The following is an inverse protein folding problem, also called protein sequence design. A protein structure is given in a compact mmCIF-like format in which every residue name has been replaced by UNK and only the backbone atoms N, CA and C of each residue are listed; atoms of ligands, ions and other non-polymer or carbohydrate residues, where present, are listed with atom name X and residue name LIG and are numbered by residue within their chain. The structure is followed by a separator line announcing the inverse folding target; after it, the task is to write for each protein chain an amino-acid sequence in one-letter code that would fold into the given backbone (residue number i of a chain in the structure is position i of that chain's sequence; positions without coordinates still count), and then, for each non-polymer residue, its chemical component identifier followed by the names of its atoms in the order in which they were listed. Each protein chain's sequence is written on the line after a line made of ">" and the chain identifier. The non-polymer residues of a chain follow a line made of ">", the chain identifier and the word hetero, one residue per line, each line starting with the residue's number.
data_IF_094181216186
#
_entry.id   IF_094181216186
#
_cell.length_a   1.000
_cell.length_b   1.000
_cell.length_c   1.000
_cell.angle_alpha   90.00
_cell.angle_beta   90.00
_cell.angle_gamma   90.00
#
_symmetry.space_group_name_H-M   'P 1'
#
loop_
_entity.id
_entity.type
_entity.pdbx_description
1 polymer ?
#
# COMPACT_ATOMS: atom_id res chain seq x y z
N UNK A 1 -1.13 27.06 13.70
CA UNK A 1 -2.09 25.62 13.06
C UNK A 1 -1.44 25.74 11.80
N UNK A 2 -0.86 24.48 11.30
CA UNK A 2 -0.58 24.64 9.64
C UNK A 2 -1.63 24.33 8.87
N UNK A 3 -2.32 25.88 7.56
CA UNK A 3 -3.38 25.44 6.84
C UNK A 3 -2.89 25.39 5.42
N UNK A 4 -3.62 24.39 4.88
CA UNK A 4 -3.52 23.67 3.50
C UNK A 4 -2.78 22.55 3.41
N UNK A 5 -1.80 22.79 2.16
CA UNK A 5 -1.50 21.10 1.78
C UNK A 5 -0.27 20.46 3.21
N UNK A 6 -0.02 21.34 3.52
CA UNK A 6 1.06 21.27 4.48
C UNK A 6 0.79 20.08 5.95
N UNK A 7 -0.85 20.75 5.59
CA UNK A 7 -1.68 19.66 6.90
C UNK A 7 -1.98 18.38 6.62
N UNK A 8 -2.10 18.32 5.22
CA UNK A 8 -2.32 17.02 4.21
C UNK A 8 -1.70 16.28 4.45
N UNK A 9 0.04 16.72 3.98
CA UNK A 9 0.92 16.15 4.09
C UNK A 9 1.57 15.61 5.29
N UNK A 10 0.98 16.46 6.29
CA UNK A 10 1.58 16.22 7.53
C UNK A 10 0.65 14.62 8.04
N UNK A 11 -0.50 14.73 7.81
CA UNK A 11 -1.20 13.71 8.36
C UNK A 11 -1.09 12.22 7.57
N UNK A 12 -0.45 12.57 5.98
CA UNK A 12 0.25 11.30 6.13
C UNK A 12 1.46 10.80 6.31
N UNK A 13 2.53 12.04 6.41
CA UNK A 13 3.57 11.58 7.46
C UNK A 13 3.26 11.00 9.04
N UNK A 14 2.41 11.09 9.48
CA UNK A 14 2.04 10.94 11.03
C UNK A 14 1.76 9.06 10.62
N UNK A 15 0.46 8.77 9.87
CA UNK A 15 0.43 7.39 9.28
C UNK A 15 1.86 6.46 9.11
N UNK A 16 2.83 7.28 8.82
CA UNK A 16 3.96 6.93 7.80
C UNK A 16 4.25 6.62 9.04
N UNK A 17 5.00 7.23 10.04
CA UNK A 17 5.60 7.27 11.25
C UNK A 17 5.08 6.62 12.03
N UNK A 18 3.61 6.54 12.45
CA UNK A 18 2.88 5.85 13.30
C UNK A 18 2.15 4.39 12.63
N UNK A 19 2.05 3.91 11.93
CA UNK A 19 1.80 2.91 10.65
C UNK A 19 0.80 1.59 11.83
N UNK A 20 1.66 0.98 12.26
CA UNK A 20 0.87 -0.13 13.38
C UNK A 20 0.15 0.93 14.43
N UNK A 21 -0.04 2.37 14.69
CA UNK A 21 -1.21 2.62 15.81
C UNK A 21 -2.09 3.02 15.03
N UNK A 22 -2.01 3.82 13.40
CA UNK A 22 -3.26 3.74 13.02
C UNK A 22 -3.86 2.31 12.19
N UNK A 23 -3.05 1.22 12.36
CA UNK A 23 -3.88 0.10 12.22
C UNK A 23 -4.32 -0.44 13.06
N UNK A 24 -4.13 -0.62 14.48
CA UNK A 24 -5.12 -0.41 15.59
C UNK A 24 -6.19 0.25 15.72
N UNK A 25 -5.99 1.55 15.23
CA UNK A 25 -7.31 2.27 15.40
C UNK A 25 -8.05 1.34 14.01
N UNK A 26 -7.69 1.17 13.29
CA UNK A 26 -9.04 0.50 11.85
C UNK A 26 -9.58 -0.70 12.89
N UNK A 27 -8.59 -1.41 13.72
CA UNK A 27 -9.22 -2.27 14.41
C UNK A 27 -9.76 -2.31 15.32
N UNK A 28 -9.85 -0.70 15.93
CA UNK A 28 -10.47 -0.86 17.31
C UNK A 28 -12.31 -0.56 16.77
N UNK A 29 -12.33 0.16 15.29
CA UNK A 29 -13.52 0.32 14.40
C UNK A 29 -13.83 -0.87 14.01
N UNK A 30 -13.74 -2.41 14.79
CA UNK A 30 -14.24 -3.54 13.73
C UNK A 30 -13.74 -4.06 12.34
N UNK A 31 -12.77 -3.18 12.32
CA UNK A 31 -12.03 -3.39 10.62
C UNK A 31 -11.27 -4.96 10.99
N UNK A 32 -11.15 -6.03 9.55
CA UNK A 32 -10.19 -7.07 9.52
C UNK A 32 -9.00 -6.59 9.03
N UNK A 33 -7.99 -7.24 9.13
CA UNK A 33 -6.80 -6.46 8.58
C UNK A 33 -5.92 -7.38 8.15
N UNK A 34 -5.57 -7.28 6.81
CA UNK A 34 -4.65 -8.49 6.12
C UNK A 34 -3.54 -7.65 6.24
N UNK A 35 -2.51 -8.22 6.30
CA UNK A 35 -0.92 -8.00 5.81
C UNK A 35 -0.57 -8.60 4.49
N UNK A 36 0.00 -7.90 3.42
CA UNK A 36 0.42 -8.04 2.58
C UNK A 36 1.76 -7.76 1.85
N UNK A 37 2.84 -8.73 1.41
CA UNK A 37 4.18 -8.37 1.36
C UNK A 37 4.78 -8.54 -0.01
N UNK A 38 3.48 -8.52 -1.00
CA UNK A 38 3.78 -9.04 -2.77
C UNK A 38 3.04 -8.04 -3.15
N UNK A 39 3.43 -7.20 -4.25
CA UNK A 39 2.99 -5.98 -5.07
C UNK A 39 1.41 -6.79 -5.89
N UNK A 40 1.98 -7.90 -5.87
CA UNK A 40 0.94 -9.22 -6.61
C UNK A 40 -0.16 -9.36 -6.19
N UNK A 41 -0.13 -8.97 -4.98
CA UNK A 41 -1.32 -9.87 -4.29
C UNK A 41 -2.54 -8.79 -4.68
N UNK A 42 -3.76 -9.09 -4.75
CA UNK A 42 -4.87 -8.32 -5.24
C UNK A 42 -5.80 -7.93 -4.63
N UNK A 43 -5.61 -6.97 -3.65
CA UNK A 43 -6.11 -6.17 -2.40
C UNK A 43 -7.27 -5.73 -3.20
N UNK A 44 -7.89 -6.10 -4.10
CA UNK A 44 -9.01 -5.71 -4.41
C UNK A 44 -10.01 -6.81 -3.98
N UNK A 45 -9.66 -8.41 -4.05
CA UNK A 45 -10.29 -8.98 -3.63
C UNK A 45 -10.14 -9.00 -2.22
N UNK A 46 -9.82 -8.52 -1.24
CA UNK A 46 -9.76 -8.11 0.15
C UNK A 46 -10.52 -7.14 0.36
N UNK A 47 -10.24 -6.09 -0.27
CA UNK A 47 -11.03 -5.16 0.17
C UNK A 47 -12.83 -5.04 -0.91
N UNK A 48 -13.05 -5.76 -1.37
CA UNK A 48 -14.02 -6.79 -1.74
C UNK A 48 -14.80 -6.92 -0.25
N UNK A 49 -14.10 -7.54 0.03
CA UNK A 49 -14.51 -8.66 1.34
C UNK A 49 -14.72 -8.07 2.61
N UNK A 50 -14.77 -6.64 2.39
CA UNK A 50 -14.34 -6.11 3.89
C UNK A 50 -13.06 -6.05 4.50
N UNK A 51 -11.98 -6.27 3.91
CA UNK A 51 -10.80 -6.43 4.67
C UNK A 51 -9.64 -5.31 4.39
N UNK A 52 -9.63 -4.33 5.05
CA UNK A 52 -8.15 -4.03 4.76
C UNK A 52 -6.57 -3.84 4.33
N UNK A 53 -6.38 -4.12 3.19
CA UNK A 53 -4.84 -4.44 2.64
C UNK A 53 -4.00 -3.50 3.72
N UNK A 54 -2.95 -4.00 3.93
CA UNK A 54 -1.86 -3.07 4.50
C UNK A 54 -0.59 -3.72 4.33
N UNK A 55 0.24 -2.89 4.17
CA UNK A 55 1.34 -2.56 2.93
C UNK A 55 2.48 -3.44 4.19
N UNK A 56 3.04 -4.66 4.63
CA UNK A 56 4.08 -5.06 5.66
C UNK A 56 5.49 -4.08 4.82
N UNK A 57 5.63 -3.10 5.20
CA UNK A 57 6.82 -2.21 5.11
C UNK A 57 7.43 -2.35 6.69
N UNK A 58 8.87 -2.29 6.35
CA UNK A 58 9.94 -2.06 7.52
C UNK A 58 10.87 -1.21 7.18
N UNK A 59 11.61 -0.41 8.08
CA UNK A 59 12.53 0.41 8.20
C UNK A 59 13.90 -0.72 8.33
N UNK A 60 14.90 -0.50 7.68
CA UNK A 60 16.12 -0.93 8.45
C UNK A 60 16.19 -1.52 9.38
N UNK A 61 16.47 -2.69 10.31
CA UNK A 61 16.74 -3.09 11.24
C UNK A 61 18.38 -4.37 11.17
N UNK A 62 18.90 -4.33 12.63
CA UNK A 62 20.18 -5.48 12.03
C UNK A 62 19.35 -6.84 12.10
N UNK A 63 20.37 -7.81 11.42
CA UNK A 63 19.61 -8.72 10.94
C UNK A 63 20.40 -10.20 11.70
N UNK A 64 20.58 -9.53 12.93
CA UNK A 64 21.22 -10.54 13.89
C UNK A 64 20.65 -11.79 14.14
N UNK A 65 18.88 -11.37 14.72
CA UNK A 65 17.82 -12.23 14.95
C UNK A 65 17.56 -12.75 14.27
N UNK A 66 17.56 -12.58 12.78
CA UNK A 66 16.99 -12.98 11.11
C UNK A 66 17.81 -14.13 10.29
N UNK A 67 19.07 -13.90 10.85
CA UNK A 67 19.92 -15.09 9.90
C UNK A 67 20.10 -16.51 10.62
N UNK A 68 19.11 -16.91 12.08
CA UNK A 68 19.26 -18.50 11.92
C UNK A 68 17.59 -18.71 11.34
N UNK A 69 17.16 -17.61 10.63
CA UNK A 69 15.77 -17.88 9.82
C UNK A 69 16.10 -18.03 8.08
N UNK A 70 16.52 -16.71 7.98
CA UNK A 70 16.75 -16.35 6.68
C UNK A 70 18.27 -16.85 5.93
N UNK A 71 18.76 -17.36 5.18
CA UNK A 71 20.21 -17.21 4.89
C UNK A 71 20.90 -15.48 4.42
N UNK A 72 21.79 -15.03 4.83
CA UNK A 72 22.27 -13.72 4.87
C UNK A 72 22.38 -13.43 3.58
N UNK A 73 22.55 -13.95 2.43
CA UNK A 73 22.66 -13.21 1.39
C UNK A 73 21.01 -12.84 0.91
N UNK A 74 20.35 -13.45 1.70
CA UNK A 74 19.35 -12.43 1.15
C UNK A 74 18.88 -11.00 1.64
N UNK A 75 17.78 -10.29 0.54
CA UNK A 75 18.30 -8.82 0.81
C UNK A 75 17.44 -8.21 2.08
N UNK A 76 18.23 -7.05 2.34
CA UNK A 76 17.56 -6.93 3.68
C UNK A 76 16.68 -6.30 3.95
N UNK A 77 15.56 -6.06 2.92
CA UNK A 77 14.21 -5.70 3.11
C UNK A 77 13.19 -7.09 3.30
N UNK A 78 13.54 -8.48 3.14
CA UNK A 78 12.98 -9.67 3.47
C UNK A 78 13.51 -9.43 5.01
N UNK A 79 14.82 -9.49 5.43
CA UNK A 79 15.46 -9.57 6.85
C UNK A 79 14.56 -8.62 7.77
N UNK A 80 14.46 -7.12 7.11
CA UNK A 80 13.54 -6.42 8.12
C UNK A 80 11.66 -7.11 8.08
N UNK A 81 11.38 -7.47 7.31
CA UNK A 81 10.12 -7.97 7.40
C UNK A 81 9.95 -9.05 8.17
N UNK A 82 10.75 -10.06 7.91
CA UNK A 82 10.80 -11.00 8.86
C UNK A 82 10.69 -11.01 10.39
N UNK A 83 12.20 -9.71 10.59
CA UNK A 83 12.05 -9.07 12.17
C UNK A 83 10.96 -8.88 12.64
N UNK A 84 10.00 -8.32 11.76
CA UNK A 84 8.69 -7.68 12.44
C UNK A 84 7.97 -8.69 13.05
N UNK A 85 7.93 -9.45 11.94
CA UNK A 85 7.15 -11.30 11.92
C UNK A 85 7.29 -11.44 13.29
N UNK A 86 9.07 -11.65 13.76
CA UNK A 86 9.10 -12.12 14.56
C UNK A 86 9.09 -11.61 16.29
N UNK A 87 8.88 -10.49 16.18
CA UNK A 87 9.12 -9.19 17.25
C UNK A 87 7.66 -9.18 17.81
N UNK A 88 6.84 -9.96 16.96
CA UNK A 88 5.40 -9.90 17.42
C UNK A 88 4.19 -8.09 17.12
N UNK A 89 5.04 -7.28 15.63
CA UNK A 89 4.66 -6.19 15.81
C UNK A 89 3.63 -6.12 14.60
N UNK A 90 3.26 -7.12 14.54
CA UNK A 90 2.31 -7.06 13.77
C UNK A 90 0.85 -8.09 13.94
N UNK A 91 0.99 -8.57 15.29
CA UNK A 91 -0.44 -9.56 15.74
C UNK A 91 -1.84 -8.99 15.90
N UNK A 92 -1.68 -7.75 15.20
CA UNK A 92 -3.40 -7.43 15.12
C UNK A 92 -4.02 -7.54 13.87
N UNK A 93 -2.94 -8.28 13.26
CA UNK A 93 -3.11 -8.35 12.34
C UNK A 93 -3.92 -10.15 11.85
N UNK A 94 -5.51 -10.46 11.10
CA UNK A 94 -6.16 -10.99 10.77
C UNK A 94 -5.72 -12.46 10.17
N UNK A 95 -5.05 -12.03 9.11
CA UNK A 95 -4.49 -12.47 8.09
C UNK A 95 -3.42 -12.02 7.34
N UNK A 96 -2.11 -12.79 7.02
CA UNK A 96 -1.57 -12.57 5.86
C UNK A 96 -1.15 -12.92 4.82
N UNK A 97 -1.40 -12.02 3.15
CA UNK A 97 -0.48 -12.55 2.16
C UNK A 97 0.45 -12.64 1.38
N UNK A 98 0.89 -13.53 0.60
CA UNK A 98 2.23 -13.07 -0.32
C UNK A 98 1.70 -13.58 -1.34
N UNK A 99 2.39 -12.99 -2.92
CA UNK A 99 2.50 -13.74 -3.63
C UNK A 99 3.60 -14.20 -4.21
N UNK A 100 4.14 -15.76 -4.54
CA UNK A 100 5.12 -15.72 -4.92
C UNK A 100 6.23 -15.32 -5.96
N UNK A 101 6.27 -14.72 -6.43
CA UNK A 101 6.89 -13.55 -6.98
C UNK A 101 8.47 -13.17 -6.71
N UNK A 102 8.56 -13.04 -5.66
CA UNK A 102 10.27 -13.12 -5.26
C UNK A 102 10.84 -14.20 -4.09
N UNK A 103 11.86 -15.02 -4.39
CA UNK A 103 12.04 -15.83 -3.38
C UNK A 103 12.60 -15.07 -1.88
N UNK A 104 13.13 -14.22 -2.11
CA UNK A 104 13.32 -13.38 -0.85
C UNK A 104 12.07 -13.12 0.14
N UNK A 105 11.05 -12.31 -0.37
CA UNK A 105 10.06 -12.37 0.52
C UNK A 105 9.34 -13.82 0.66
N UNK A 106 9.68 -14.53 -0.38
CA UNK A 106 9.02 -16.14 0.45
C UNK A 106 9.69 -16.88 1.37
N UNK A 107 10.69 -16.03 1.95
CA UNK A 107 10.77 -16.79 2.82
C UNK A 107 10.87 -15.67 4.25
N UNK A 108 10.79 -14.37 4.13
CA UNK A 108 10.18 -13.66 4.82
C UNK A 108 8.13 -14.03 5.12
N UNK A 109 7.64 -14.16 4.34
CA UNK A 109 6.36 -14.86 4.63
C UNK A 109 6.54 -16.29 5.29
N UNK A 110 7.66 -17.33 4.86
CA UNK A 110 7.44 -18.67 5.74
C UNK A 110 8.15 -18.37 7.13
N UNK A 111 9.18 -17.42 7.99
CA UNK A 111 9.61 -17.38 8.65
C UNK A 111 8.09 -16.59 9.74
N UNK A 112 7.11 -16.02 9.41
CA UNK A 112 6.06 -15.25 9.68
C UNK A 112 4.83 -16.76 9.79
N UNK A 113 4.63 -17.53 9.12
CA UNK A 113 4.09 -18.85 9.04
C UNK A 113 4.66 -20.00 10.05
N UNK A 114 5.84 -20.02 9.76
CA UNK A 114 6.52 -21.16 10.66
C UNK A 114 6.28 -20.56 12.42
N UNK A 115 6.91 -19.26 12.49
CA UNK A 115 7.75 -18.75 13.91
C UNK A 115 7.10 -17.86 13.99
N UNK A 116 6.11 -16.89 13.71
CA UNK A 116 5.49 -15.99 13.93
C UNK A 116 3.88 -16.11 14.67
N UNK A 117 3.49 -17.04 14.43
CA UNK A 117 2.13 -17.87 14.62
C UNK A 117 1.28 -17.17 14.05
N UNK A 118 1.80 -17.22 12.25
CA UNK A 118 0.57 -17.31 11.03
C UNK A 118 -0.17 -18.22 10.80
N UNK A 119 0.70 -19.62 10.66
CA UNK A 119 0.64 -20.80 10.19
C UNK A 119 -0.81 -20.55 9.89
N UNK A 120 -1.91 -20.44 10.93
CA UNK A 120 -3.67 -20.44 10.43
C UNK A 120 -4.62 -19.30 10.13
N UNK A 121 -3.22 -18.22 10.04
CA UNK A 121 -3.89 -17.01 9.33
C UNK A 121 -3.01 -16.90 8.39
N UNK A 122 -2.95 -17.36 7.17
CA UNK A 122 -1.88 -17.08 5.86
C UNK A 122 -2.13 -17.85 4.98
N UNK A 123 -2.13 -17.00 3.60
CA UNK A 123 -2.17 -17.88 2.42
C UNK A 123 -1.51 -17.01 1.13
N UNK A 124 -0.63 -18.50 0.87
CA UNK A 124 -0.01 -18.16 -0.26
C UNK A 124 -0.31 -18.08 -2.32
N UNK A 125 -0.35 -17.22 -2.40
CA UNK A 125 -1.04 -17.38 -3.97
C UNK A 125 0.10 -17.59 -5.02
N UNK A 126 0.39 -18.46 -5.34
CA UNK A 126 1.19 -18.72 -6.64
C UNK A 126 1.04 -17.82 -7.74
N UNK A 127 2.48 -17.49 -8.33
CA UNK A 127 2.89 -16.47 -9.42
C UNK A 127 3.43 -16.95 -10.30
N UNK A 128 2.96 -16.93 -12.12
CA UNK A 128 4.06 -17.77 -13.14
C UNK A 128 5.13 -16.76 -13.27
N UNK A 129 5.93 -17.54 -12.95
CA UNK A 129 7.51 -17.16 -13.58
C UNK A 129 8.11 -16.20 -14.92
N UNK A 130 7.02 -16.84 -16.08
CA UNK A 130 7.17 -16.61 -17.31
C UNK A 130 5.50 -16.26 -17.28
N UNK A 131 5.79 -14.93 -17.64
CA UNK A 131 4.10 -14.40 -17.58
C UNK A 131 4.06 -14.01 -18.96
N UNK A 132 4.77 -14.31 -19.75
CA UNK A 132 4.48 -13.85 -21.50
C UNK A 132 3.87 -15.24 -21.89
N UNK A 133 3.75 -16.50 -21.76
CA UNK A 133 2.85 -17.49 -21.80
C UNK A 133 1.52 -17.47 -22.45
N UNK A 134 0.66 -17.90 -23.08
CA UNK A 134 -0.15 -17.88 -23.77
C UNK A 134 -1.49 -18.81 -22.08
N UNK A 135 -0.48 -19.70 -21.41
CA UNK A 135 -1.16 -20.15 -20.10
C UNK A 135 -1.26 -18.84 -19.00
N UNK A 136 0.02 -18.87 -18.67
CA UNK A 136 -0.19 -17.30 -17.67
C UNK A 136 -1.18 -16.35 -17.23
N UNK A 137 -1.94 -16.06 -18.28
CA UNK A 137 -3.11 -15.68 -18.05
C UNK A 137 -4.24 -16.64 -17.32
N UNK A 138 -4.70 -17.64 -17.91
CA UNK A 138 -5.69 -18.62 -17.30
C UNK A 138 -4.75 -19.36 -15.86
N UNK A 139 -3.96 -19.06 -15.79
CA UNK A 139 -3.37 -19.64 -14.44
C UNK A 139 -3.20 -18.76 -13.40
N UNK A 140 -3.15 -17.39 -13.54
CA UNK A 140 -3.57 -16.02 -12.88
C UNK A 140 -5.19 -15.96 -12.80
N UNK A 141 -5.89 -16.65 -13.21
CA UNK A 141 -7.75 -16.29 -12.81
C UNK A 141 -7.73 -17.80 -12.15
N UNK A 142 -7.23 -19.02 -12.56
CA UNK A 142 -7.15 -19.78 -11.28
C UNK A 142 -6.75 -19.37 -9.87
N UNK A 143 -5.65 -19.00 -9.71
CA UNK A 143 -4.94 -18.92 -8.43
C UNK A 143 -5.92 -17.75 -7.75
N UNK A 144 -6.63 -16.44 -8.19
CA UNK A 144 -7.17 -15.71 -8.08
C UNK A 144 -8.23 -15.76 -7.41
N UNK A 145 -9.20 -17.17 -8.53
CA UNK A 145 -10.28 -17.90 -8.05
C UNK A 145 -10.11 -18.43 -6.63
N UNK A 146 -8.87 -19.12 -6.53
CA UNK A 146 -8.74 -19.99 -5.20
C UNK A 146 -8.41 -18.59 -3.94
N UNK A 147 -7.71 -17.80 -4.71
CA UNK A 147 -7.74 -17.00 -3.58
C UNK A 147 -8.89 -16.52 -3.04
N UNK A 148 -9.73 -15.97 -3.76
CA UNK A 148 -11.14 -15.65 -3.80
C UNK A 148 -12.11 -15.95 -2.65
N UNK A 149 -12.08 -17.72 -3.06
CA UNK A 149 -12.61 -18.74 -2.37
C UNK A 149 -12.09 -18.57 -0.62
N UNK A 150 -11.13 -18.34 -0.70
CA UNK A 150 -10.37 -19.01 0.66
C UNK A 150 -11.03 -17.57 1.42
N UNK A 151 -10.84 -16.35 0.79
CA UNK A 151 -10.93 -15.25 1.67
C UNK A 151 -12.39 -15.19 2.10
N UNK A 152 -13.60 -15.45 1.08
CA UNK A 152 -14.89 -15.71 1.25
C UNK A 152 -15.19 -16.66 2.27
N UNK A 153 -15.01 -17.80 2.58
CA UNK A 153 -14.57 -18.71 3.86
C UNK A 153 -14.23 -17.81 4.77
N UNK A 154 -13.08 -17.50 4.77
CA UNK A 154 -12.89 -16.84 5.88
C UNK A 154 -13.45 -15.29 6.56
N UNK A 155 -14.10 -14.74 5.80
CA UNK A 155 -14.90 -13.84 6.39
C UNK A 155 -16.09 -14.26 6.33
N UNK A 156 -16.40 -15.73 6.02
CA UNK A 156 -18.03 -15.87 5.97
C UNK A 156 -19.12 -14.80 5.33
N UNK A 157 -18.85 -14.56 3.60
CA UNK A 157 -19.69 -13.54 2.77
C UNK A 157 -19.01 -14.13 1.67
N UNK A 158 -19.83 -14.30 0.66
CA UNK A 158 -20.02 -14.08 -1.03
C UNK A 158 -19.27 -12.87 -1.62
N UNK A 159 -18.61 -12.98 -2.52
CA UNK A 159 -17.52 -11.75 -2.99
C UNK A 159 -18.23 -11.55 -4.35
N UNK A 160 -19.56 -10.51 -4.60
CA UNK A 160 -19.86 -10.62 -5.77
C UNK A 160 -19.06 -9.78 -6.75
N UNK A 161 -19.27 -10.39 -8.26
CA UNK A 161 -18.89 -9.38 -9.15
C UNK A 161 -18.79 -8.18 -9.11
N UNK A 162 -19.85 -7.12 -8.44
CA UNK A 162 -20.68 -6.58 -8.29
C UNK A 162 -19.03 -5.43 -7.32
N UNK A 163 -19.05 -6.37 -6.23
CA UNK A 163 -18.27 -6.35 -5.16
C UNK A 163 -16.58 -5.78 -5.22
N UNK A 164 -16.57 -6.60 -6.13
CA UNK A 164 -15.27 -7.01 -7.09
C UNK A 164 -14.75 -5.12 -7.83
N UNK A 165 -15.83 -4.85 -8.59
CA UNK A 165 -15.93 -3.85 -9.56
C UNK A 165 -15.96 -2.88 -8.85
N UNK A 166 -16.83 -2.98 -7.45
CA UNK A 166 -15.99 -1.56 -6.82
C UNK A 166 -14.76 -1.40 -6.47
N UNK A 167 -13.99 -2.45 -5.64
CA UNK A 167 -12.78 -2.33 -5.11
C UNK A 167 -11.80 -2.12 -6.31
N UNK A 168 -12.16 -2.34 -7.53
CA UNK A 168 -11.28 -2.30 -8.67
C UNK A 168 -11.64 -0.97 -8.62
N UNK A 169 -12.63 -0.61 -8.67
CA UNK A 169 -12.82 1.13 -9.19
C UNK A 169 -12.28 2.25 -7.91
N UNK A 170 -11.97 1.77 -6.30
CA UNK A 170 -11.81 2.55 -5.78
C UNK A 170 -10.28 2.63 -5.70
N UNK A 171 -9.28 1.19 -6.21
CA UNK A 171 -7.91 1.03 -6.22
C UNK A 171 -7.50 1.72 -7.47
N UNK A 172 -8.14 1.48 -8.68
CA UNK A 172 -8.20 2.44 -10.04
C UNK A 172 -7.91 3.87 -9.62
N UNK A 173 -8.59 4.51 -8.81
CA UNK A 173 -8.70 5.77 -8.47
C UNK A 173 -7.34 6.57 -7.59
N UNK A 174 -7.36 5.65 -6.87
CA UNK A 174 -5.98 5.96 -6.12
C UNK A 174 -4.93 5.39 -6.93
N UNK A 175 -4.67 5.29 -7.78
CA UNK A 175 -3.67 5.02 -8.75
C UNK A 175 -3.37 5.82 -9.70
N UNK A 176 -4.65 6.45 -10.25
CA UNK A 176 -4.58 7.62 -10.83
C UNK A 176 -4.35 8.81 -10.38
N UNK A 177 -4.86 9.39 -9.08
CA UNK A 177 -4.39 10.32 -7.82
C UNK A 177 -2.80 10.37 -8.00
N UNK A 178 -2.63 9.08 -7.68
CA UNK A 178 -0.88 8.67 -6.76
C UNK A 178 -0.14 9.22 -8.61
N UNK A 179 -0.43 8.70 -9.52
CA UNK A 179 0.04 8.82 -10.70
C UNK A 179 0.20 10.20 -11.40
N UNK A 180 -1.01 10.92 -11.16
CA UNK A 180 -0.89 12.45 -11.08
C UNK A 180 -0.41 13.52 -10.21
N UNK A 181 -0.15 12.89 -8.38
CA UNK A 181 0.52 13.85 -8.09
C UNK A 181 2.01 13.44 -8.56
N UNK A 182 2.57 12.58 -8.83
CA UNK A 182 3.84 12.19 -9.44
C UNK A 182 4.16 12.96 -10.51
N UNK A 183 2.95 13.58 -11.40
CA UNK A 183 3.31 14.20 -12.52
C UNK A 183 3.34 15.59 -11.93
N UNK A 184 3.27 16.22 -11.23
CA UNK A 184 3.31 17.34 -10.68
C UNK A 184 5.20 17.76 -10.54
N UNK A 185 5.81 16.71 -10.27
CA UNK A 185 7.42 16.98 -10.23
C UNK A 185 8.05 17.06 -11.18
N UNK A 186 7.21 16.51 -12.79
CA UNK A 186 7.65 17.33 -13.96
C UNK A 186 8.04 18.97 -14.37
N UNK A 187 7.19 19.34 -13.23
CA UNK A 187 6.79 21.41 -13.63
C UNK A 187 8.10 21.92 -12.92
N UNK A 188 8.94 22.75 -13.97
CA UNK A 188 9.88 23.66 -13.83
C UNK A 188 9.79 24.36 -12.06
N UNK A 189 8.22 24.22 -11.52
CA UNK A 189 8.09 24.90 -10.07
C UNK A 189 7.41 23.95 -9.61
N UNK A 190 7.62 22.82 -8.89
CA UNK A 190 6.36 21.69 -8.47
C UNK A 190 5.76 22.51 -7.46
N UNK A 191 4.18 21.87 -7.06
CA UNK A 191 3.73 22.78 -6.44
C UNK A 191 3.68 21.60 -4.23
N UNK A 192 4.60 20.58 -4.80
CA UNK A 192 5.01 19.73 -4.09
C UNK A 192 6.48 18.94 -4.44
N UNK A 193 7.16 18.59 -3.21
CA UNK A 193 9.13 18.08 -3.48
C UNK A 193 8.52 16.68 -3.59
N UNK A 194 9.63 15.72 -4.01
CA UNK A 194 10.20 14.29 -4.20
C UNK A 194 9.87 14.06 -2.95
N UNK A 195 10.11 14.35 -1.63
CA UNK A 195 9.97 13.87 -0.45
C UNK A 195 8.69 13.64 -0.18
N UNK A 196 7.79 14.23 -0.46
CA UNK A 196 6.23 14.85 0.05
C UNK A 196 5.54 13.70 -0.58
N UNK A 197 5.99 13.25 -2.11
CA UNK A 197 5.14 12.39 -2.58
C UNK A 197 5.61 11.32 -2.73
N UNK A 198 6.81 10.62 -2.26
CA UNK A 198 7.06 9.73 -1.61
C UNK A 198 6.45 9.46 -0.22
N UNK A 199 6.17 10.04 0.62
CA UNK A 199 5.64 9.84 1.97
C UNK A 199 4.54 9.52 1.73
N UNK A 200 3.76 10.35 0.76
CA UNK A 200 2.03 10.08 0.84
C UNK A 200 1.97 9.00 -0.29
N UNK A 201 2.82 8.72 -1.22
CA UNK A 201 2.88 7.01 -1.98
C UNK A 201 3.07 6.07 -0.54
N UNK A 202 3.96 6.32 0.78
CA UNK A 202 4.66 5.22 1.08
C UNK A 202 3.05 4.87 2.13
N UNK A 203 2.29 6.72 2.83
CA UNK A 203 0.98 6.08 3.89
C UNK A 203 0.13 5.54 2.64
N UNK A 204 -0.14 5.90 1.69
CA UNK A 204 -1.11 5.28 0.37
C UNK A 204 -1.30 3.72 0.23
N UNK A 205 -0.13 2.89 0.90
CA UNK A 205 0.55 1.13 0.51
C UNK A 205 -0.37 0.67 2.12
N UNK A 206 -0.21 1.56 3.15
CA UNK A 206 -1.37 1.23 4.30
C UNK A 206 -2.16 1.72 5.17
N UNK A 207 -2.91 2.51 4.40
CA UNK A 207 -4.24 3.49 4.07
C UNK A 207 -5.52 2.52 4.18
N UNK A 208 -6.69 2.62 4.34
CA UNK A 208 -7.90 2.47 3.90
C UNK A 208 -7.79 3.59 2.57
N UNK A 209 -8.63 2.78 1.73
CA UNK A 209 -8.25 3.83 0.41
C UNK A 209 -9.36 4.64 0.04
N UNK A 210 -10.46 4.56 0.77
CA UNK A 210 -11.63 5.73 0.95
C UNK A 210 -11.13 7.00 1.59
N UNK A 211 -10.34 6.66 2.42
CA UNK A 211 -9.70 8.03 3.54
C UNK A 211 -8.61 8.30 2.35
N UNK A 212 -7.69 7.52 1.86
CA UNK A 212 -6.49 7.77 1.57
C UNK A 212 -7.19 8.57 -0.30
N UNK A 213 -8.00 8.62 -0.33
CA UNK A 213 -8.89 9.13 -2.19
C UNK A 213 -8.82 9.91 -1.50
N UNK A 214 -9.85 10.41 -0.72
CA UNK A 214 -10.56 11.99 0.20
C UNK A 214 -9.43 13.05 -0.19
N UNK A 215 -8.14 12.33 0.68
CA UNK A 215 -7.25 13.21 1.18
C UNK A 215 -6.08 13.61 -0.03
N UNK A 216 -5.87 12.56 -1.15
CA UNK A 216 -5.36 12.56 -2.39
C UNK A 216 -6.16 13.24 -3.53
N UNK A 217 -7.43 13.67 -3.31
CA UNK A 217 -8.39 14.62 -4.38
C UNK A 217 -7.88 16.01 -3.68
N UNK A 218 -8.06 16.37 -1.91
CA UNK A 218 -7.96 17.23 -1.93
C UNK A 218 -6.13 17.78 -2.20
N UNK A 219 -5.16 17.22 -1.98
CA UNK A 219 -4.02 17.31 -2.31
C UNK A 219 -3.63 18.12 -3.37
N UNK A 220 -4.30 17.10 -4.35
CA UNK A 220 -4.42 17.60 -6.04
C UNK A 220 -4.56 18.98 -6.35
N UNK A 221 -5.70 18.97 -5.86
CA UNK A 221 -6.80 20.01 -6.23
C UNK A 221 -6.16 21.56 -5.31
N UNK A 222 -5.25 21.46 -4.46
CA UNK A 222 -4.77 22.50 -4.08
C UNK A 222 -3.23 22.74 -4.55
N UNK A 223 -2.46 22.05 -4.88
CA UNK A 223 -1.22 21.76 -6.08
C UNK A 223 -1.65 22.39 -7.46
N UNK A 224 -2.86 22.24 -7.87
CA UNK A 224 -3.51 22.57 -9.28
C UNK A 224 -3.93 23.35 -8.65
N UNK A 225 -4.48 24.50 -8.13
CA UNK A 225 -4.52 26.00 -7.96
C UNK A 225 -3.68 26.64 -7.24
N UNK A 226 -2.73 26.62 -7.01
CA UNK A 226 -1.41 26.85 -6.91
C UNK A 226 -0.91 27.92 -8.08
N UNK A 227 -1.23 27.15 -9.13
CA UNK A 227 -0.94 27.46 -10.62
C UNK A 227 -1.79 28.36 -11.04
N UNK A 228 -3.06 28.80 -10.92
CA UNK A 228 -3.83 29.78 -10.92
C UNK A 228 -3.88 31.65 -10.72
N UNK A 229 -2.46 31.49 -9.04
CA UNK A 229 -2.56 32.68 -8.47
C UNK A 229 -0.90 32.90 -9.21
N UNK A 230 -0.56 32.18 -9.13
CA UNK A 230 0.84 32.72 -10.14
C UNK A 230 1.02 33.00 -11.51
N UNK A 231 -0.14 32.78 -12.63
CA UNK A 231 -0.28 32.96 -13.44
C UNK A 231 -1.05 34.41 -13.37
N UNK A 232 -1.67 35.09 -12.71
CA UNK A 232 -2.18 35.86 -12.40
C UNK A 232 -0.98 37.39 -12.06
N UNK A 233 -0.11 36.60 -11.11
CA UNK A 233 0.87 37.85 -10.54
C UNK A 233 1.47 37.72 -11.56
N UNK A 234 1.97 37.18 -13.11
CA UNK A 234 2.76 37.90 -13.89
C UNK A 234 2.26 38.97 -14.40
N UNK A 235 1.08 39.36 -14.92
CA UNK A 235 0.03 39.93 -15.58
C UNK A 235 0.07 41.34 -15.79
N UNK A 236 0.84 41.86 -14.52
CA UNK A 236 1.19 43.28 -13.96
C UNK A 236 2.27 44.00 -13.81
N UNK A 237 3.44 43.34 -14.33
CA UNK A 237 4.84 43.98 -14.21
C UNK A 237 4.87 44.27 -15.87
N UNK A 238 4.55 45.05 -16.58
CA UNK A 238 5.46 45.85 -17.49
C UNK A 238 4.61 47.11 -17.74
N UNK A 239 4.78 47.82 -17.28
CA UNK A 239 4.58 49.46 -18.25
C UNK A 239 5.03 50.76 -17.11
N UNK A 240 6.40 50.55 -17.97
CA UNK A 240 6.89 51.85 -18.42
C UNK A 240 8.31 51.83 -18.51
N UNK A 241 8.72 52.28 -20.01
CA UNK A 241 9.69 52.47 -20.75
C UNK A 241 10.88 53.86 -20.03
N UNK A 242 12.07 53.81 -20.15
CA UNK A 242 12.95 54.78 -20.62
C UNK A 242 13.86 54.49 -21.35
#
# INVERSE_FOLDING_TARGET
>A
MKKGPDAIIGHFRRITDNTHEYAKSLQDKGQILAGYMCTHVPEEILYAAGIIPLRVLSAHVSQAMTRSYIHETYCSFSHDCAYQGLQHNYDYLDLIVHSSSCIHMAEAFNVWVRFAGFQDKSYLIPYPHIIHTKHAGGFMVESFGEFKEFIEKFVKKTITDDDLEKAIKVYNHTRRLLKRLWEFLRRDNPPITGREVATVTLASQVMDKQECNQMLEQLIQIGSRARQGAVRGKAHGNGRRL
#
